data_IF_644804499809
#
_entry.id   IF_644804499809
#
_cell.length_a   1.000
_cell.length_b   1.000
_cell.length_c   1.000
_cell.angle_alpha   90.00
_cell.angle_beta   90.00
_cell.angle_gamma   90.00
#
_symmetry.space_group_name_H-M   'P 1'
#
loop_
_entity.id
_entity.type
_entity.pdbx_description
1 polymer ?
#
# COMPACT_ATOMS: atom_id res chain seq x y z
N UNK A 1 50.47 4.90 1.54
CA UNK A 1 51.31 5.35 1.83
C UNK A 1 50.76 5.55 3.66
N UNK A 2 50.53 5.00 4.58
CA UNK A 2 50.80 5.44 5.75
C UNK A 2 49.34 5.86 6.19
N UNK A 3 48.25 4.93 6.78
CA UNK A 3 48.21 4.66 8.54
C UNK A 3 48.33 5.93 9.52
N UNK A 4 47.19 6.07 10.31
CA UNK A 4 47.10 5.56 11.72
C UNK A 4 45.79 5.92 11.99
N UNK A 5 45.01 5.31 12.84
CA UNK A 5 44.25 5.47 14.15
C UNK A 5 44.39 6.67 15.16
N UNK A 6 43.27 6.65 16.37
CA UNK A 6 43.26 6.86 17.41
C UNK A 6 42.24 6.14 18.53
N UNK A 7 42.54 5.47 19.03
CA UNK A 7 42.33 4.64 20.29
C UNK A 7 42.15 5.18 21.43
N UNK A 8 41.71 5.02 22.35
CA UNK A 8 40.51 5.30 23.58
C UNK A 8 41.95 5.65 25.01
N UNK A 9 41.90 6.46 25.86
CA UNK A 9 42.31 7.07 26.71
C UNK A 9 41.81 6.74 28.37
N UNK A 10 41.92 5.44 28.96
CA UNK A 10 41.62 5.29 30.36
C UNK A 10 42.14 6.32 31.02
N UNK A 11 41.87 6.96 32.35
CA UNK A 11 42.50 7.53 33.28
C UNK A 11 41.77 6.84 35.07
N UNK A 12 43.04 6.26 35.55
CA UNK A 12 42.93 5.33 36.96
C UNK A 12 43.55 6.57 37.79
N UNK A 13 43.28 6.79 38.47
CA UNK A 13 44.30 6.74 40.40
C UNK A 13 44.93 8.31 40.33
N UNK A 14 44.68 8.75 41.82
CA UNK A 14 45.54 9.44 42.71
C UNK A 14 44.79 9.49 43.41
N UNK A 15 45.76 8.75 44.71
CA UNK A 15 45.13 8.59 46.40
C UNK A 15 45.90 10.37 47.06
N UNK A 16 45.64 10.43 47.96
CA UNK A 16 45.63 11.82 48.65
C UNK A 16 44.34 11.95 49.83
N UNK A 17 45.02 11.33 51.13
CA UNK A 17 44.41 11.26 52.25
C UNK A 17 44.67 12.88 53.28
N UNK A 18 43.93 12.62 54.12
CA UNK A 18 43.83 13.14 55.66
C UNK A 18 42.67 13.50 56.14
N UNK A 19 42.51 13.21 57.00
CA UNK A 19 41.65 13.49 58.75
C UNK A 19 40.72 13.85 59.08
N UNK A 20 39.53 13.07 59.14
CA UNK A 20 38.23 13.41 60.45
C UNK A 20 38.99 14.46 61.67
N UNK A 21 37.83 15.52 62.00
CA UNK A 21 37.77 15.41 63.13
C UNK A 21 36.27 14.95 63.94
N UNK A 22 36.40 13.91 65.23
CA UNK A 22 35.35 13.48 65.73
C UNK A 22 34.97 14.46 66.77
N UNK A 23 33.86 14.87 66.78
CA UNK A 23 33.31 15.39 68.30
C UNK A 23 32.06 14.19 68.86
N UNK A 24 32.20 13.66 69.86
CA UNK A 24 31.04 12.99 70.72
C UNK A 24 30.45 13.66 71.70
N UNK A 25 29.38 13.58 71.49
CA UNK A 25 28.14 14.18 72.27
C UNK A 25 27.06 13.06 73.37
N UNK A 26 27.31 13.10 74.45
CA UNK A 26 26.97 12.58 74.91
C UNK A 26 25.45 12.05 75.27
N UNK A 27 24.33 11.37 75.44
CA UNK A 27 22.97 11.67 76.14
C UNK A 27 23.00 11.45 77.26
N UNK A 28 21.69 11.93 77.38
CA UNK A 28 20.85 11.89 78.91
C UNK A 28 19.44 11.61 78.75
N UNK A 29 18.51 11.10 79.67
CA UNK A 29 17.54 10.25 79.04
C UNK A 29 17.37 10.25 80.93
N UNK A 30 15.96 10.62 81.26
CA UNK A 30 15.17 10.13 82.52
C UNK A 30 14.14 9.21 81.88
N UNK A 31 13.70 8.14 82.90
CA UNK A 31 12.73 7.33 82.98
C UNK A 31 11.42 7.59 83.11
N UNK A 32 10.61 6.90 82.50
CA UNK A 32 9.23 6.66 82.70
C UNK A 32 8.23 5.30 82.50
N UNK A 33 7.39 4.88 82.67
CA UNK A 33 7.10 3.69 82.79
C UNK A 33 6.47 3.20 81.64
N UNK A 34 7.18 1.99 81.83
CA UNK A 34 5.85 0.72 80.58
C UNK A 34 4.99 -0.06 80.90
N UNK A 35 3.69 0.49 79.99
CA UNK A 35 2.84 0.10 79.56
C UNK A 35 1.94 -0.08 78.84
N UNK A 36 2.19 1.01 77.62
CA UNK A 36 1.68 1.86 76.68
C UNK A 36 2.21 1.92 75.39
N UNK A 37 3.45 1.16 75.43
CA UNK A 37 4.07 0.91 73.87
C UNK A 37 3.44 -0.15 73.01
N UNK A 38 3.08 -1.40 73.96
CA UNK A 38 2.92 -2.57 72.67
C UNK A 38 1.79 -2.44 71.46
N UNK A 39 0.89 -1.63 72.20
CA UNK A 39 -0.53 -1.45 70.87
C UNK A 39 0.11 -0.31 69.93
N UNK A 40 0.94 0.64 70.18
CA UNK A 40 1.70 1.49 69.19
C UNK A 40 2.34 1.04 68.12
N UNK A 41 3.39 -0.24 68.82
CA UNK A 41 4.18 -0.74 67.27
C UNK A 41 3.50 -1.65 66.67
N UNK A 42 2.38 -2.47 67.19
CA UNK A 42 1.85 -3.51 66.30
C UNK A 42 0.82 -2.40 64.97
N UNK A 43 0.21 -1.71 65.62
CA UNK A 43 -0.42 -0.70 64.99
C UNK A 43 0.87 0.15 63.65
N UNK A 44 1.94 0.69 64.20
CA UNK A 44 3.03 1.05 62.98
C UNK A 44 3.60 0.14 62.29
N UNK A 45 3.36 -1.25 62.53
CA UNK A 45 4.04 -2.50 61.75
C UNK A 45 2.70 -2.69 60.70
N UNK A 46 1.29 -2.73 61.16
CA UNK A 46 0.62 -2.55 60.19
C UNK A 46 0.49 -1.38 58.71
N UNK A 47 0.97 -0.11 59.18
CA UNK A 47 1.20 1.43 58.98
C UNK A 47 2.05 1.25 57.86
N UNK A 48 3.52 0.27 57.96
CA UNK A 48 4.84 0.38 57.57
C UNK A 48 4.56 -0.97 56.50
N UNK A 49 3.44 -1.84 57.11
CA UNK A 49 3.46 -3.42 55.28
C UNK A 49 2.18 -2.59 54.59
N UNK A 50 1.54 -1.98 55.05
CA UNK A 50 0.23 -1.11 54.11
C UNK A 50 1.42 -0.11 53.33
N UNK A 51 1.94 0.84 53.81
CA UNK A 51 2.83 1.69 53.11
C UNK A 51 3.95 0.66 52.03
N UNK A 52 4.17 -0.17 52.70
CA UNK A 52 5.36 -1.02 51.77
C UNK A 52 4.37 -1.80 51.06
N UNK A 53 3.22 -2.29 50.84
CA UNK A 53 2.30 -2.67 49.93
C UNK A 53 1.93 -1.58 48.37
N UNK A 54 1.46 -0.65 49.21
CA UNK A 54 0.90 0.51 48.45
C UNK A 54 1.99 1.22 47.60
N UNK A 55 2.96 1.25 48.14
CA UNK A 55 4.58 1.79 47.36
C UNK A 55 5.21 0.54 46.16
N UNK A 56 5.04 -0.80 46.37
CA UNK A 56 5.03 -2.02 45.95
C UNK A 56 4.16 -1.21 44.39
N UNK A 57 2.91 -1.42 44.65
CA UNK A 57 1.22 -0.74 44.12
C UNK A 57 1.96 0.20 43.21
N UNK A 58 2.00 1.25 43.76
CA UNK A 58 2.35 2.73 43.02
C UNK A 58 3.80 2.31 42.42
N UNK A 59 4.69 1.59 42.73
CA UNK A 59 6.13 1.57 41.46
C UNK A 59 5.48 0.41 40.65
N UNK A 60 4.60 -0.28 40.92
CA UNK A 60 4.10 -1.44 39.58
C UNK A 60 3.64 -0.04 38.54
N UNK A 61 2.14 0.44 39.22
CA UNK A 61 1.89 1.33 38.34
C UNK A 61 2.58 2.58 37.85
N UNK A 62 3.39 2.57 38.24
CA UNK A 62 4.14 3.88 38.13
C UNK A 62 5.18 3.74 36.79
N UNK A 63 6.16 2.26 37.02
CA UNK A 63 7.05 1.79 36.29
C UNK A 63 6.60 0.68 35.84
N UNK A 64 6.10 1.03 34.36
CA UNK A 64 5.64 -0.27 33.53
C UNK A 64 7.20 -0.95 33.34
N UNK A 65 7.03 -1.89 34.57
CA UNK A 65 7.85 -3.37 34.27
C UNK A 65 7.17 -4.16 33.33
N UNK A 66 7.03 -4.28 32.33
CA UNK A 66 6.50 -5.21 31.32
C UNK A 66 7.38 -6.63 32.33
N UNK A 67 7.09 -7.06 33.22
CA UNK A 67 6.74 -8.54 33.53
C UNK A 67 6.07 -9.65 33.16
N UNK A 68 6.59 -10.03 31.71
CA UNK A 68 5.77 -11.13 30.88
C UNK A 68 5.12 -12.04 32.08
N UNK A 69 4.02 -11.82 32.06
CA UNK A 69 3.10 -12.84 33.15
C UNK A 69 2.83 -14.20 32.17
N UNK A 70 3.20 -15.51 32.40
CA UNK A 70 3.04 -16.37 31.48
C UNK A 70 1.48 -16.79 30.94
N UNK A 71 0.50 -16.31 31.23
CA UNK A 71 -0.61 -16.37 30.83
C UNK A 71 -0.25 -15.54 29.27
N UNK A 72 0.09 -14.31 29.56
CA UNK A 72 0.21 -13.71 28.08
C UNK A 72 1.13 -14.34 27.11
N UNK A 73 1.84 -14.94 27.76
CA UNK A 73 2.81 -15.89 26.95
C UNK A 73 2.21 -17.23 25.91
N UNK A 74 1.60 -18.04 27.14
CA UNK A 74 0.82 -18.89 26.54
C UNK A 74 -0.41 -18.63 25.51
N UNK A 75 -0.99 -17.35 25.87
CA UNK A 75 -2.33 -16.82 25.09
C UNK A 75 -1.14 -16.61 23.78
N UNK A 76 -0.81 -15.88 23.66
CA UNK A 76 0.39 -15.56 22.69
C UNK A 76 0.62 -17.03 21.65
N UNK A 77 1.05 -17.67 22.57
CA UNK A 77 1.39 -18.82 21.82
C UNK A 77 0.54 -19.79 20.98
N UNK A 78 -0.82 -19.94 21.54
CA UNK A 78 -2.55 -20.23 21.42
C UNK A 78 -2.81 -19.86 20.23
N UNK A 79 -2.49 -17.98 19.82
CA UNK A 79 -2.69 -17.29 19.20
C UNK A 79 -2.06 -17.65 17.75
N UNK A 80 -1.16 -17.69 17.96
CA UNK A 80 0.40 -18.06 16.91
C UNK A 80 0.09 -19.53 16.10
N UNK A 81 -0.61 -20.75 17.22
CA UNK A 81 -0.93 -22.06 16.74
C UNK A 81 -2.08 -22.09 15.81
N UNK A 82 -3.16 -21.54 16.63
CA UNK A 82 -4.46 -21.08 15.64
C UNK A 82 -4.35 -20.36 14.49
N UNK A 83 -3.58 -19.34 14.24
CA UNK A 83 -2.88 -18.41 12.84
C UNK A 83 -2.17 -19.60 12.20
N UNK A 84 -1.22 -20.44 12.60
CA UNK A 84 -0.43 -21.24 11.53
C UNK A 84 -1.14 -22.42 11.62
N UNK A 85 -2.81 -22.73 12.10
CA UNK A 85 -3.50 -23.73 11.89
C UNK A 85 -4.69 -23.36 10.37
N UNK A 86 -4.86 -22.13 10.70
CA UNK A 86 -5.79 -21.40 9.72
C UNK A 86 -4.96 -21.31 8.61
N UNK A 87 -4.15 -20.99 8.67
CA UNK A 87 -3.31 -20.54 7.43
C UNK A 87 -2.72 -21.70 6.82
N UNK A 88 -2.44 -22.53 6.98
CA UNK A 88 -2.09 -24.29 7.40
C UNK A 88 -3.49 -24.90 6.32
N UNK A 89 -5.15 -24.64 6.43
CA UNK A 89 -6.32 -25.30 6.01
C UNK A 89 -6.24 -24.62 5.10
N UNK A 90 -6.46 -23.08 4.79
CA UNK A 90 -6.40 -21.99 4.04
C UNK A 90 -5.34 -22.81 3.01
N UNK A 91 -4.02 -23.72 2.75
CA UNK A 91 -3.24 -24.02 1.81
C UNK A 91 -2.90 -25.34 1.74
N UNK A 92 -3.98 -26.05 2.38
CA UNK A 92 -4.99 -27.14 2.20
C UNK A 92 -5.85 -27.31 1.05
N UNK A 93 -6.73 -26.43 1.22
CA UNK A 93 -8.08 -26.43 0.67
C UNK A 93 -7.81 -25.50 -1.34
N UNK A 94 -6.47 -24.83 -1.28
CA UNK A 94 -6.02 -24.96 -2.76
C UNK A 94 -5.45 -26.34 -3.50
N UNK A 95 -5.47 -26.85 -2.75
CA UNK A 95 -5.10 -28.33 -3.58
C UNK A 95 -5.99 -29.17 -4.25
N UNK A 96 -6.73 -29.21 -4.24
CA UNK A 96 -8.00 -30.01 -5.22
C UNK A 96 -7.39 -29.55 -6.46
N UNK A 97 -7.50 -31.09 -6.66
CA UNK A 97 -6.75 -31.48 -8.06
C UNK A 97 -8.21 -31.19 -9.10
N UNK A 98 -8.45 -30.51 -9.48
CA UNK A 98 -9.51 -30.11 -10.34
C UNK A 98 -9.63 -31.06 -11.34
N UNK A 99 -10.30 -31.81 -11.95
CA UNK A 99 -10.33 -32.90 -13.21
C UNK A 99 -10.52 -31.49 -14.54
N UNK A 100 -9.21 -30.84 -15.11
CA UNK A 100 -9.26 -30.39 -15.99
C UNK A 100 -9.81 -31.43 -17.20
N UNK A 101 -10.99 -30.81 -17.74
CA UNK A 101 -11.61 -31.23 -19.04
C UNK A 101 -10.20 -30.83 -19.98
N UNK A 102 -10.21 -32.14 -21.15
CA UNK A 102 -9.27 -32.02 -22.06
C UNK A 102 -9.30 -30.69 -22.90
N UNK A 103 -8.27 -30.10 -23.04
CA UNK A 103 -7.73 -29.18 -23.49
C UNK A 103 -8.46 -28.96 -24.99
N UNK A 104 -9.17 -28.08 -25.08
CA UNK A 104 -9.74 -28.40 -26.57
C UNK A 104 -9.27 -26.97 -27.23
N UNK A 105 -7.96 -27.18 -28.19
CA UNK A 105 -7.19 -25.90 -28.60
C UNK A 105 -7.71 -25.43 -30.08
N UNK A 106 -8.81 -25.96 -30.22
CA UNK A 106 -10.04 -25.32 -31.26
C UNK A 106 -11.21 -24.18 -30.98
N UNK A 107 -10.99 -24.32 -29.81
CA UNK A 107 -11.99 -23.23 -28.94
C UNK A 107 -11.23 -21.87 -28.41
N UNK A 108 -11.73 -21.21 -29.10
CA UNK A 108 -11.15 -19.68 -28.49
C UNK A 108 -11.76 -18.97 -27.50
N UNK A 109 -10.56 -18.56 -26.63
CA UNK A 109 -11.47 -18.13 -25.20
C UNK A 109 -12.07 -16.77 -25.23
N UNK A 110 -13.65 -16.88 -24.77
CA UNK A 110 -14.41 -15.72 -24.72
C UNK A 110 -15.07 -15.90 -23.03
N UNK A 111 -15.10 -14.19 -22.83
CA UNK A 111 -15.55 -13.98 -21.23
C UNK A 111 -17.11 -14.29 -20.86
N UNK A 112 -18.21 -14.98 -22.13
CA UNK A 112 -19.43 -15.33 -22.28
C UNK A 112 -19.65 -14.68 -23.53
N UNK A 113 -21.09 -14.26 -23.59
CA UNK A 113 -22.10 -14.09 -24.38
C UNK A 113 -21.37 -12.42 -25.12
N UNK A 114 -21.47 -12.28 -26.17
CA UNK A 114 -21.00 -10.83 -26.69
C UNK A 114 -21.82 -9.67 -26.50
N UNK A 115 -21.78 -8.91 -26.05
CA UNK A 115 -22.41 -7.72 -25.47
C UNK A 115 -22.05 -6.58 -27.43
N UNK A 116 -23.58 -6.14 -28.01
CA UNK A 116 -22.84 -5.19 -28.75
C UNK A 116 -23.95 -3.94 -29.04
N UNK A 117 -24.24 -3.60 -27.83
CA UNK A 117 -25.24 -2.15 -27.74
C UNK A 117 -24.87 -2.34 -25.81
N UNK A 118 -24.16 -2.00 -25.46
CA UNK A 118 -23.69 -1.62 -24.17
C UNK A 118 -24.03 -0.24 -24.00
N UNK A 119 -23.54 0.57 -24.82
CA UNK A 119 -23.90 2.38 -24.58
C UNK A 119 -25.07 2.88 -24.52
N UNK A 120 -25.94 1.79 -25.06
CA UNK A 120 -27.28 1.92 -24.95
C UNK A 120 -28.35 1.74 -24.00
N UNK A 121 -27.74 0.39 -23.74
CA UNK A 121 -28.21 -0.27 -22.47
C UNK A 121 -27.97 0.42 -21.05
N UNK A 122 -26.18 1.22 -20.88
CA UNK A 122 -25.77 1.97 -19.91
C UNK A 122 -26.41 3.37 -20.01
N UNK A 123 -26.84 3.53 -21.36
CA UNK A 123 -27.75 5.04 -21.79
C UNK A 123 -29.10 4.93 -20.54
N UNK A 124 -29.97 3.91 -21.16
CA UNK A 124 -31.38 3.61 -20.84
C UNK A 124 -30.72 3.49 -19.22
N UNK A 125 -30.01 2.83 -18.83
CA UNK A 125 -29.99 2.65 -17.23
C UNK A 125 -29.83 4.16 -16.35
N UNK A 126 -28.97 4.53 -16.57
CA UNK A 126 -28.59 6.11 -16.07
C UNK A 126 -29.71 6.91 -15.94
N UNK A 127 -30.52 7.16 -17.43
CA UNK A 127 -31.59 7.76 -17.21
C UNK A 127 -32.77 7.44 -16.34
N UNK A 128 -32.80 6.01 -15.91
CA UNK A 128 -33.67 5.07 -15.23
C UNK A 128 -33.59 5.45 -13.80
N UNK A 129 -32.23 5.59 -13.52
CA UNK A 129 -31.47 5.52 -12.00
C UNK A 129 -30.49 6.77 -11.79
N UNK A 130 -31.51 7.87 -11.80
CA UNK A 130 -31.07 9.64 -11.78
C UNK A 130 -29.97 9.60 -10.24
N UNK A 131 -30.61 8.68 -9.05
CA UNK A 131 -29.99 8.39 -7.97
C UNK A 131 -28.51 8.29 -8.32
N UNK A 132 -28.16 7.33 -9.45
CA UNK A 132 -26.46 7.11 -9.40
C UNK A 132 -26.08 7.58 -10.59
N UNK A 133 -25.88 9.20 -10.59
CA UNK A 133 -25.40 9.22 -11.77
C UNK A 133 -24.01 9.32 -11.98
N UNK A 134 -23.55 9.11 -13.28
CA UNK A 134 -21.89 8.31 -13.64
C UNK A 134 -21.03 9.90 -13.19
N UNK A 135 -21.58 11.11 -13.34
CA UNK A 135 -21.08 12.60 -12.67
C UNK A 135 -21.43 13.25 -11.70
N UNK A 136 -20.37 13.62 -10.38
CA UNK A 136 -20.91 14.28 -9.38
C UNK A 136 -20.47 15.57 -9.38
N UNK A 137 -20.85 16.70 -9.05
CA UNK A 137 -20.14 18.20 -9.13
C UNK A 137 -19.45 18.44 -10.27
N UNK A 138 -19.66 17.40 -11.71
CA UNK A 138 -18.82 17.65 -13.02
C UNK A 138 -17.52 17.17 -13.14
N UNK A 139 -16.94 16.22 -12.02
CA UNK A 139 -16.30 15.18 -11.76
C UNK A 139 -16.79 13.84 -12.01
N UNK A 140 -16.13 12.75 -12.93
CA UNK A 140 -16.75 11.73 -13.11
C UNK A 140 -16.81 10.41 -11.93
N UNK A 141 -17.73 9.55 -12.16
CA UNK A 141 -17.26 8.60 -10.75
C UNK A 141 -16.21 7.66 -11.34
N UNK A 142 -15.05 7.35 -10.12
CA UNK A 142 -14.14 6.48 -10.44
C UNK A 142 -14.36 5.36 -9.93
N UNK A 143 -13.96 4.13 -9.99
CA UNK A 143 -14.02 3.05 -9.41
C UNK A 143 -12.23 2.43 -9.47
N UNK A 144 -11.42 2.89 -8.45
CA UNK A 144 -10.43 2.12 -8.35
C UNK A 144 -10.27 0.55 -7.84
N UNK A 145 -10.00 -0.37 -8.51
CA UNK A 145 -9.92 -1.65 -8.43
C UNK A 145 -8.06 -2.13 -8.15
N UNK A 146 -8.29 -3.05 -7.41
CA UNK A 146 -6.99 -3.64 -6.88
C UNK A 146 -7.31 -5.14 -6.71
N UNK A 147 -6.39 -5.98 -6.20
CA UNK A 147 -6.75 -7.18 -5.84
C UNK A 147 -4.97 -7.95 -5.86
N UNK A 148 -5.37 -9.13 -4.93
CA UNK A 148 -4.33 -10.19 -4.78
C UNK A 148 -4.65 -11.58 -4.86
N UNK A 149 -3.50 -12.16 -4.92
CA UNK A 149 -4.37 -13.89 -4.69
C UNK A 149 -5.33 -14.25 -3.48
N UNK A 150 -6.56 -15.20 -3.58
CA UNK A 150 -7.02 -15.50 -2.25
C UNK A 150 -6.12 -16.06 -1.27
N UNK A 151 -4.91 -17.04 -1.36
CA UNK A 151 -4.29 -17.60 -0.67
C UNK A 151 -3.16 -16.81 0.06
N UNK A 152 -2.80 -17.36 1.26
CA UNK A 152 -1.47 -16.55 1.45
C UNK A 152 -0.24 -16.51 0.94
N UNK A 153 0.57 -15.19 1.17
CA UNK A 153 1.79 -15.32 0.30
C UNK A 153 2.70 -16.24 0.56
N UNK A 154 2.99 -16.69 -0.58
CA UNK A 154 4.65 -17.51 -0.21
C UNK A 154 5.62 -17.39 0.90
N UNK A 155 5.94 -16.14 0.73
CA UNK A 155 6.91 -15.14 1.86
C UNK A 155 5.92 -14.11 2.63
N UNK A 156 5.14 -15.08 4.08
CA UNK A 156 4.73 -14.57 5.03
C UNK A 156 4.52 -12.94 4.78
N UNK A 157 6.04 -11.84 5.00
CA UNK A 157 5.88 -10.76 4.83
C UNK A 157 5.48 -10.38 3.69
N UNK A 158 4.83 -10.92 2.48
CA UNK A 158 4.61 -10.53 1.68
C UNK A 158 3.04 -9.86 1.93
N UNK A 159 2.09 -10.28 2.53
CA UNK A 159 0.86 -10.08 3.19
C UNK A 159 1.05 -8.99 4.21
N UNK A 160 1.84 -8.61 4.89
CA UNK A 160 2.20 -7.37 5.14
C UNK A 160 2.22 -6.15 4.71
N UNK A 161 2.78 -6.80 3.20
CA UNK A 161 2.93 -5.25 2.10
C UNK A 161 1.78 -4.89 1.44
N UNK A 162 0.98 -6.53 1.72
CA UNK A 162 -0.35 -6.41 0.81
C UNK A 162 -1.27 -5.21 1.38
N UNK A 163 -1.48 -6.02 2.80
CA UNK A 163 -2.18 -4.59 4.08
C UNK A 163 -1.65 -3.03 4.00
N UNK A 164 -0.37 -3.00 3.78
CA UNK A 164 0.05 -1.75 3.68
C UNK A 164 -0.09 -1.28 2.18
N UNK A 165 -0.23 -1.31 1.54
CA UNK A 165 -0.92 -1.22 -0.08
C UNK A 165 -1.96 -0.94 -0.34
N UNK A 166 -2.92 -1.95 0.91
CA UNK A 166 -4.49 -1.68 0.74
C UNK A 166 -4.76 -0.35 1.47
N UNK A 167 -4.20 -0.02 3.02
CA UNK A 167 -4.00 1.13 3.48
C UNK A 167 -3.59 2.40 2.86
N UNK A 168 -2.46 2.43 1.84
CA UNK A 168 -2.23 3.45 0.80
C UNK A 168 -3.29 4.07 -0.20
N UNK A 169 -3.70 3.23 -0.27
CA UNK A 169 -5.38 3.48 -1.54
C UNK A 169 -5.85 3.79 -0.34
N UNK A 170 -6.96 3.06 -0.22
CA UNK A 170 -8.04 3.26 0.93
C UNK A 170 -7.70 5.09 1.33
N UNK A 171 -6.03 5.29 1.92
CA UNK A 171 -5.65 7.24 1.98
C UNK A 171 -6.04 7.92 1.48
N UNK A 172 -5.08 7.09 -0.17
CA UNK A 172 -5.65 8.13 -0.77
C UNK A 172 -7.18 8.48 -2.09
N UNK A 173 -7.78 7.30 -2.15
CA UNK A 173 -9.09 7.27 -2.21
C UNK A 173 -10.15 7.92 -1.60
N UNK A 174 -9.93 7.81 -0.41
CA UNK A 174 -10.43 8.72 1.00
C UNK A 174 -10.59 10.22 0.63
N UNK A 175 -9.43 10.81 0.66
CA UNK A 175 -8.76 11.98 0.22
C UNK A 175 -9.73 12.44 -1.41
N UNK A 176 -9.97 11.66 -2.08
CA UNK A 176 -10.12 11.78 -3.62
C UNK A 176 -11.52 11.38 -3.76
N UNK A 177 -12.26 11.34 -2.87
CA UNK A 177 -14.06 10.49 -3.34
C UNK A 177 -13.94 9.82 -4.15
N UNK A 178 -13.08 8.33 -4.32
CA UNK A 178 -12.97 7.88 -5.22
C UNK A 178 -13.28 6.39 -4.47
N UNK A 179 -14.01 5.14 -5.25
CA UNK A 179 -14.81 4.11 -4.45
C UNK A 179 -13.76 3.00 -4.77
N UNK A 180 -13.65 1.47 -3.88
CA UNK A 180 -12.80 0.55 -3.86
C UNK A 180 -13.07 -0.63 -4.02
N UNK A 181 -13.10 -1.38 -4.74
CA UNK A 181 -13.62 -2.90 -4.80
C UNK A 181 -11.76 -3.63 -4.97
N UNK A 182 -11.71 -4.17 -3.96
CA UNK A 182 -10.57 -5.39 -3.10
C UNK A 182 -10.77 -6.63 -3.97
N UNK A 183 -10.40 -7.26 -5.11
CA UNK A 183 -10.85 -8.78 -5.58
C UNK A 183 -9.21 -9.49 -5.21
N UNK A 184 -10.28 -10.96 -4.13
CA UNK A 184 -9.63 -11.65 -3.84
C UNK A 184 -9.57 -13.25 -4.48
N UNK A 185 -11.15 -12.97 -5.59
CA UNK A 185 -11.45 -13.77 -6.14
C UNK A 185 -10.72 -14.73 -7.20
N UNK A 186 -10.86 -15.63 -7.42
CA UNK A 186 -10.53 -16.08 -9.32
C UNK A 186 -11.99 -16.47 -9.87
N UNK A 187 -12.36 -15.38 -10.69
CA UNK A 187 -13.35 -15.41 -11.49
C UNK A 187 -13.65 -16.45 -12.37
N UNK A 188 -12.38 -16.27 -12.59
CA UNK A 188 -12.01 -17.17 -14.25
C UNK A 188 -10.53 -18.35 -13.90
N UNK A 189 -10.28 -19.67 -14.13
CA UNK A 189 -9.71 -20.56 -14.21
C UNK A 189 -8.63 -20.61 -15.46
N UNK A 190 -8.99 -20.15 -16.62
CA UNK A 190 -8.19 -20.06 -17.09
C UNK A 190 -7.00 -19.06 -17.39
N UNK A 191 -8.07 -17.36 -17.01
CA UNK A 191 -7.22 -16.36 -16.76
C UNK A 191 -6.91 -15.90 -15.31
N UNK A 192 -5.82 -17.07 -15.02
CA UNK A 192 -5.05 -17.09 -13.37
C UNK A 192 -3.81 -15.89 -13.91
N UNK A 193 -3.42 -15.04 -12.55
CA UNK A 193 -2.22 -14.43 -12.94
C UNK A 193 -2.60 -13.21 -12.92
N UNK A 194 -1.59 -11.79 -13.95
CA UNK A 194 -1.64 -10.64 -14.21
C UNK A 194 -3.08 -11.05 -15.09
N UNK A 195 -3.45 -12.18 -15.53
CA UNK A 195 -4.63 -11.59 -16.63
C UNK A 195 -5.74 -11.87 -15.80
N UNK A 196 -5.75 -12.03 -15.14
CA UNK A 196 -7.12 -12.24 -13.77
C UNK A 196 -7.83 -11.01 -13.47
N UNK A 197 -7.40 -9.84 -13.97
CA UNK A 197 -7.93 -8.41 -13.80
C UNK A 197 -8.89 -7.80 -15.13
N UNK A 198 -8.33 -8.64 -16.38
CA UNK A 198 -9.44 -8.82 -17.47
C UNK A 198 -10.89 -9.38 -17.02
N UNK A 199 -11.45 -10.50 -16.69
CA UNK A 199 -12.62 -10.56 -16.34
C UNK A 199 -13.11 -10.04 -14.78
N UNK A 200 -12.57 -9.29 -14.32
CA UNK A 200 -12.84 -8.87 -13.20
C UNK A 200 -13.11 -7.43 -13.47
N UNK A 201 -12.23 -6.37 -14.68
CA UNK A 201 -12.94 -5.30 -15.31
C UNK A 201 -14.21 -5.40 -15.69
N UNK A 202 -14.40 -6.49 -17.04
CA UNK A 202 -15.81 -6.98 -17.66
C UNK A 202 -16.99 -6.83 -16.26
N UNK A 203 -16.60 -7.79 -15.37
CA UNK A 203 -17.53 -7.68 -14.55
C UNK A 203 -18.51 -6.08 -13.75
N UNK A 204 -17.47 -6.01 -13.24
CA UNK A 204 -17.54 -4.71 -12.86
C UNK A 204 -18.27 -3.45 -13.73
N UNK A 205 -17.54 -3.46 -15.15
CA UNK A 205 -18.30 -2.53 -15.82
C UNK A 205 -19.49 -2.67 -15.99
N UNK A 206 -20.27 -4.21 -16.72
CA UNK A 206 -21.35 -4.74 -16.27
C UNK A 206 -22.27 -4.35 -14.75
N UNK A 207 -21.89 -4.19 -13.91
CA UNK A 207 -22.21 -4.56 -12.64
C UNK A 207 -22.63 -3.28 -12.22
N UNK A 208 -21.62 -2.50 -12.57
CA UNK A 208 -22.10 -0.80 -12.37
C UNK A 208 -21.92 -0.04 -12.95
N UNK A 209 -23.29 0.23 -14.24
CA UNK A 209 -23.07 1.63 -14.86
C UNK A 209 -23.07 2.87 -14.59
N UNK A 210 -23.23 3.09 -13.69
CA UNK A 210 -23.20 4.28 -13.28
C UNK A 210 -21.09 4.57 -13.09
N UNK A 211 -20.70 3.90 -13.01
CA UNK A 211 -19.14 4.11 -12.99
C UNK A 211 -19.05 4.36 -14.46
N UNK A 212 -18.22 5.79 -14.59
CA UNK A 212 -17.73 6.09 -15.65
C UNK A 212 -16.23 5.89 -16.25
N UNK A 213 -15.88 5.60 -15.25
CA UNK A 213 -13.74 4.73 -15.30
C UNK A 213 -14.02 3.79 -13.80
N UNK A 214 -12.96 2.98 -14.73
CA UNK A 214 -12.54 2.26 -13.69
C UNK A 214 -10.84 1.86 -13.94
N UNK A 215 -10.33 2.22 -12.49
CA UNK A 215 -9.21 2.40 -12.24
C UNK A 215 -8.36 0.94 -12.10
N UNK A 216 -8.02 0.41 -12.84
CA UNK A 216 -7.01 -0.70 -12.60
C UNK A 216 -5.95 -0.10 -11.64
N UNK A 217 -5.28 -1.27 -10.36
CA UNK A 217 -3.70 -0.29 -9.68
C UNK A 217 -3.09 -2.03 -9.16
N UNK A 218 -2.48 -2.04 -9.68
CA UNK A 218 -1.17 -3.21 -9.10
C UNK A 218 -1.48 -3.64 -8.05
N UNK A 219 -1.76 -4.52 -6.41
CA UNK A 219 -1.02 -4.97 -5.42
C UNK A 219 0.34 -3.99 -5.15
N UNK A 220 1.22 -3.88 -5.84
CA UNK A 220 2.86 -3.36 -5.59
C UNK A 220 2.88 -2.03 -5.91
N UNK A 221 2.04 -1.27 -6.27
CA UNK A 221 1.91 -0.13 -6.90
C UNK A 221 1.46 1.10 -5.92
N UNK A 222 2.11 2.03 -5.36
CA UNK A 222 1.64 2.95 -4.23
C UNK A 222 1.31 4.11 -4.87
N UNK A 223 0.45 4.77 -4.24
CA UNK A 223 0.71 6.34 -4.29
C UNK A 223 1.61 7.00 -3.28
N UNK A 224 2.25 7.86 -4.04
CA UNK A 224 3.33 8.18 -3.68
C UNK A 224 3.34 10.16 -3.53
N UNK A 225 2.16 10.71 -4.20
CA UNK A 225 1.66 11.94 -4.30
C UNK A 225 -0.03 11.88 -3.86
N UNK A 226 0.17 12.28 -2.70
CA UNK A 226 -1.59 12.21 -2.36
C UNK A 226 -2.44 13.42 -2.36
N UNK A 227 -1.88 14.33 -3.10
CA UNK A 227 -2.65 15.62 -3.48
C UNK A 227 -2.67 15.55 -4.86
N UNK A 228 -2.22 15.06 -5.60
CA UNK A 228 -2.34 14.93 -7.65
C UNK A 228 -3.37 14.26 -7.62
N UNK A 229 -4.46 14.50 -7.88
CA UNK A 229 -5.88 14.64 -9.00
C UNK A 229 -6.15 14.22 -10.11
N UNK A 230 -5.88 12.94 -10.82
CA UNK A 230 -6.10 12.62 -12.00
C UNK A 230 -6.63 13.47 -13.25
N UNK A 231 -6.45 14.31 -13.99
CA UNK A 231 -6.72 15.66 -15.47
C UNK A 231 -8.04 14.83 -15.82
N UNK A 232 -8.91 14.31 -15.43
CA UNK A 232 -9.56 13.15 -16.13
C UNK A 232 -10.14 14.45 -17.40
N UNK A 233 -10.11 15.46 -17.27
CA UNK A 233 -10.53 16.34 -18.56
C UNK A 233 -9.85 16.39 -19.59
N UNK A 234 -8.56 15.67 -19.83
CA UNK A 234 -7.54 15.73 -20.65
C UNK A 234 -7.65 14.63 -21.21
N UNK A 235 -8.89 13.47 -20.82
CA UNK A 235 -9.19 12.00 -21.52
C UNK A 235 -10.59 11.89 -22.12
N UNK A 236 -10.94 13.61 -21.84
CA UNK A 236 -12.57 13.10 -22.23
C UNK A 236 -12.50 12.33 -23.96
N UNK A 237 -11.99 12.67 -24.28
CA UNK A 237 -12.63 12.00 -25.91
C UNK A 237 -11.45 10.32 -26.01
N UNK A 238 -10.79 9.46 -24.79
CA UNK A 238 -10.18 8.69 -25.12
C UNK A 238 -10.92 7.54 -23.73
N UNK A 239 -10.85 6.02 -24.18
CA UNK A 239 -11.30 5.29 -23.50
C UNK A 239 -10.42 4.48 -22.65
N UNK A 240 -9.22 4.50 -22.90
CA UNK A 240 -8.11 3.90 -22.39
C UNK A 240 -6.84 4.88 -22.14
N UNK A 241 -6.78 4.71 -20.78
CA UNK A 241 -5.78 5.96 -20.49
C UNK A 241 -4.35 5.11 -19.57
N UNK A 242 -3.47 4.84 -20.15
CA UNK A 242 -1.77 3.87 -19.95
C UNK A 242 -1.13 4.83 -20.02
N UNK A 243 -0.06 4.46 -19.08
CA UNK A 243 1.13 5.20 -18.44
C UNK A 243 2.30 4.42 -20.12
N UNK A 244 2.86 5.31 -20.68
CA UNK A 244 3.56 4.83 -21.85
C UNK A 244 4.81 5.98 -22.14
N UNK A 245 5.34 5.28 -23.41
CA UNK A 245 6.21 6.52 -24.15
C UNK A 245 6.06 6.19 -25.66
N UNK A 246 5.72 6.84 -26.61
CA UNK A 246 5.23 7.02 -28.10
C UNK A 246 6.24 6.14 -28.82
N UNK A 247 7.95 7.07 -28.14
CA UNK A 247 8.67 6.30 -28.91
C UNK A 247 9.28 5.31 -28.79
N UNK A 248 9.00 4.74 -27.83
CA UNK A 248 9.34 2.95 -26.98
C UNK A 248 8.05 2.26 -27.56
N UNK A 249 6.89 2.42 -27.90
CA UNK A 249 5.59 1.90 -28.54
C UNK A 249 5.86 1.87 -29.72
N UNK A 250 6.04 2.84 -30.84
CA UNK A 250 5.96 2.84 -31.90
C UNK A 250 7.62 2.63 -32.55
N UNK A 251 8.42 3.33 -32.37
CA UNK A 251 9.32 3.23 -33.25
C UNK A 251 10.31 1.69 -32.67
N UNK A 252 10.39 1.26 -31.27
CA UNK A 252 11.36 0.50 -30.88
C UNK A 252 10.77 -1.07 -30.49
N UNK A 253 8.99 -0.90 -30.41
CA UNK A 253 8.27 -2.04 -30.35
C UNK A 253 8.96 -2.47 -29.05
N UNK A 254 9.19 -1.69 -27.90
CA UNK A 254 9.50 -2.43 -26.56
C UNK A 254 8.83 -2.62 -25.55
N UNK A 255 8.66 -3.85 -25.49
CA UNK A 255 7.80 -4.75 -24.13
C UNK A 255 7.62 -3.92 -23.01
N UNK A 256 7.91 -2.81 -23.18
CA UNK A 256 7.99 -1.78 -21.75
C UNK A 256 7.13 -0.71 -22.35
N UNK A 257 7.13 -0.35 -23.57
CA UNK A 257 6.84 0.85 -23.85
C UNK A 257 5.13 1.37 -23.46
N UNK A 258 4.48 0.33 -23.01
CA UNK A 258 3.49 0.71 -21.95
C UNK A 258 3.58 -0.17 -20.64
N UNK A 259 2.93 0.03 -19.19
CA UNK A 259 2.33 -0.32 -18.44
C UNK A 259 1.21 -0.86 -17.67
N UNK A 260 0.76 -1.47 -17.78
CA UNK A 260 -1.04 -2.64 -17.16
C UNK A 260 -1.03 -2.32 -16.06
N UNK A 261 0.01 -2.31 -14.45
CA UNK A 261 -0.41 -1.74 -13.60
C UNK A 261 -1.01 -0.96 -12.89
N UNK A 262 -0.93 0.09 -13.43
CA UNK A 262 -1.74 1.31 -13.57
C UNK A 262 -2.66 2.04 -14.84
N UNK A 263 -3.97 1.91 -15.09
CA UNK A 263 -4.92 1.90 -16.08
C UNK A 263 -6.46 2.33 -16.41
N UNK A 264 -6.76 3.35 -16.55
CA UNK A 264 -8.49 3.71 -16.56
C UNK A 264 -8.80 3.14 -18.12
N UNK A 265 -10.01 2.73 -17.67
CA UNK A 265 -11.12 2.21 -18.50
C UNK A 265 -12.34 2.91 -18.59
N UNK A 266 -12.84 3.28 -19.50
CA UNK A 266 -14.05 4.31 -19.67
C UNK A 266 -15.03 3.16 -19.83
N UNK A 267 -16.36 3.29 -18.66
CA UNK A 267 -17.17 2.39 -18.85
C UNK A 267 -18.23 2.42 -20.18
N UNK A 268 -18.13 1.79 -21.44
CA UNK A 268 -18.26 1.84 -22.80
C UNK A 268 -18.44 0.79 -23.65
N UNK A 269 -19.10 0.73 -24.78
CA UNK A 269 -18.81 -0.80 -25.58
C UNK A 269 -17.30 -0.89 -26.18
N UNK A 270 -16.79 0.07 -26.72
CA UNK A 270 -15.36 0.13 -27.08
C UNK A 270 -14.21 -0.64 -26.06
N UNK A 271 -14.31 -0.32 -24.58
CA UNK A 271 -13.78 -1.15 -23.12
C UNK A 271 -13.95 -2.58 -23.36
N UNK A 272 -15.30 -2.72 -23.72
CA UNK A 272 -16.06 -4.33 -23.83
C UNK A 272 -15.04 -5.18 -25.31
N UNK A 273 -15.16 -4.69 -26.05
CA UNK A 273 -14.59 -4.93 -27.05
C UNK A 273 -12.89 -4.88 -27.28
N UNK A 274 -12.48 -4.01 -26.77
CA UNK A 274 -10.91 -4.31 -26.17
C UNK A 274 -10.46 -5.57 -25.23
N UNK A 275 -11.07 -5.29 -24.43
CA UNK A 275 -11.25 -6.75 -23.41
C UNK A 275 -11.07 -8.03 -24.51
N UNK A 276 -12.55 -8.45 -25.00
CA UNK A 276 -12.77 -9.24 -26.26
C UNK A 276 -10.89 -9.14 -26.96
N UNK A 277 -10.41 -8.57 -27.41
CA UNK A 277 -9.45 -8.61 -28.62
C UNK A 277 -8.16 -9.07 -27.45
N UNK A 278 -8.06 -8.50 -26.29
CA UNK A 278 -7.17 -8.43 -25.43
C UNK A 278 -6.47 -10.11 -24.83
N UNK A 279 -7.89 -10.57 -24.54
CA UNK A 279 -7.87 -11.92 -23.55
C UNK A 279 -6.96 -13.03 -24.45
N UNK A 280 -7.14 -13.91 -25.75
CA UNK A 280 -7.11 -14.48 -26.50
C UNK A 280 -5.47 -14.88 -26.45
N UNK A 281 -4.62 -14.58 -25.72
CA UNK A 281 -3.32 -14.97 -25.23
C UNK A 281 -2.98 -15.20 -24.09
N UNK A 282 -4.63 -15.19 -22.99
CA UNK A 282 -4.29 -15.01 -21.40
C UNK A 282 -4.64 -16.70 -21.21
N UNK A 283 -5.43 -17.36 -21.89
CA UNK A 283 -5.54 -18.77 -21.30
C UNK A 283 -4.79 -19.44 -20.43
N UNK A 284 -4.25 -20.16 -19.39
CA UNK A 284 -2.97 -21.01 -19.14
C UNK A 284 -2.50 -21.96 -19.63
N UNK A 285 -1.53 -22.32 -20.06
CA UNK A 285 -1.07 -23.43 -20.53
C UNK A 285 -0.41 -23.13 -21.78
N UNK A 286 -0.89 -24.39 -22.48
CA UNK A 286 -0.06 -24.14 -24.28
C UNK A 286 -0.48 -23.14 -24.75
N UNK A 287 -1.93 -22.47 -24.84
CA UNK A 287 -2.05 -20.87 -25.54
C UNK A 287 -1.50 -19.87 -25.10
N UNK A 288 -1.28 -20.21 -24.09
CA UNK A 288 -0.31 -18.40 -22.93
C UNK A 288 1.14 -19.06 -23.62
N UNK A 289 1.58 -20.14 -23.71
CA UNK A 289 3.07 -20.79 -24.02
C UNK A 289 3.35 -20.16 -25.20
N UNK A 290 2.61 -20.28 -26.23
CA UNK A 290 3.07 -20.00 -27.72
C UNK A 290 2.70 -18.45 -27.89
N UNK A 291 1.85 -17.86 -26.84
CA UNK A 291 1.35 -16.49 -26.99
C UNK A 291 2.67 -16.16 -26.43
N UNK A 292 3.52 -16.28 -25.79
CA UNK A 292 4.52 -15.90 -25.01
C UNK A 292 6.01 -16.21 -25.82
N UNK A 293 6.18 -16.90 -26.91
CA UNK A 293 6.61 -17.08 -28.12
C UNK A 293 6.61 -15.71 -28.84
N UNK A 294 5.24 -16.05 -29.54
CA UNK A 294 5.24 -14.98 -30.74
C UNK A 294 5.62 -13.39 -30.26
N UNK A 295 5.19 -13.38 -28.69
CA UNK A 295 5.11 -11.60 -28.08
C UNK A 295 6.65 -11.83 -28.20
N UNK A 296 7.59 -12.86 -27.65
CA UNK A 296 9.37 -12.62 -27.22
C UNK A 296 9.57 -12.57 -29.14
N UNK A 297 9.38 -12.85 -29.80
CA UNK A 297 9.74 -12.66 -31.36
C UNK A 297 9.56 -11.19 -31.88
N UNK A 298 7.82 -10.97 -31.60
CA UNK A 298 7.86 -9.14 -31.89
C UNK A 298 8.29 -8.05 -30.99
N UNK A 299 8.70 -8.51 -29.78
CA UNK A 299 8.74 -7.06 -28.93
C UNK A 299 10.12 -7.04 -28.55
N UNK A 300 10.72 -5.99 -28.26
CA UNK A 300 11.92 -5.86 -28.12
C UNK A 300 12.10 -5.50 -26.92
N UNK A 301 13.57 -6.50 -26.49
CA UNK A 301 13.91 -6.59 -24.96
C UNK A 301 13.00 -7.53 -24.26
N UNK A 302 11.85 -8.27 -24.63
CA UNK A 302 11.37 -9.54 -24.27
C UNK A 302 11.68 -10.33 -23.80
N UNK A 303 11.92 -10.80 -22.68
CA UNK A 303 12.72 -12.19 -22.18
C UNK A 303 11.63 -12.83 -22.47
N UNK A 304 12.15 -14.34 -22.50
CA UNK A 304 11.55 -15.36 -22.82
C UNK A 304 10.38 -16.19 -21.88
N UNK A 305 9.77 -15.86 -21.56
CA UNK A 305 8.17 -16.48 -20.38
C UNK A 305 7.05 -16.37 -21.22
N UNK A 306 5.86 -17.00 -20.46
CA UNK A 306 4.25 -17.21 -20.99
C UNK A 306 3.66 -15.80 -21.33
N UNK A 307 3.22 -15.41 -22.25
CA UNK A 307 2.10 -14.19 -22.12
C UNK A 307 1.92 -13.75 -20.96
N UNK A 308 2.01 -12.19 -21.20
CA UNK A 308 1.21 -11.49 -20.53
C UNK A 308 0.69 -10.76 -20.57
N UNK A 309 -0.23 -9.83 -19.78
CA UNK A 309 -0.89 -8.86 -20.32
C UNK A 309 -0.46 -7.35 -21.23
N UNK A 310 0.64 -7.55 -20.26
CA UNK A 310 1.07 -6.10 -20.93
C UNK A 310 1.63 -5.88 -22.31
N UNK A 311 2.30 -7.42 -22.63
CA UNK A 311 2.87 -7.26 -24.08
C UNK A 311 2.13 -7.73 -24.38
N UNK A 312 0.81 -8.57 -24.47
CA UNK A 312 -0.53 -8.99 -25.16
C UNK A 312 -1.30 -7.63 -25.67
N UNK A 313 -1.51 -6.70 -24.88
CA UNK A 313 -1.95 -4.87 -24.91
C UNK A 313 -0.52 -4.64 -26.13
N UNK A 314 0.42 -3.90 -25.94
CA UNK A 314 1.19 -3.51 -26.46
C UNK A 314 0.82 -4.09 -28.17
N UNK A 315 1.39 -5.37 -28.30
CA UNK A 315 1.72 -6.16 -29.57
C UNK A 315 -0.16 -5.89 -30.28
N UNK A 316 -1.17 -5.76 -29.61
CA UNK A 316 -2.65 -5.48 -29.96
C UNK A 316 -2.63 -4.26 -30.55
N UNK A 317 -1.98 -3.30 -29.70
CA UNK A 317 -1.95 -1.56 -30.51
C UNK A 317 -1.39 -1.24 -31.27
N UNK A 318 0.21 -1.98 -31.36
CA UNK A 318 0.72 -1.58 -32.27
C UNK A 318 0.07 -2.51 -33.91
N UNK A 319 -0.20 -3.52 -33.32
CA UNK A 319 -0.59 -4.44 -34.88
C UNK A 319 -2.36 -4.36 -35.33
N UNK A 320 -2.98 -3.58 -34.70
CA UNK A 320 -4.23 -3.05 -34.91
C UNK A 320 -4.61 -1.74 -34.46
N UNK A 321 -3.67 -0.64 -35.18
CA UNK A 321 -3.58 0.09 -34.42
C UNK A 321 -4.58 1.43 -34.82
N UNK A 322 -4.87 1.39 -36.35
CA UNK A 322 -6.46 2.01 -36.96
C UNK A 322 -7.68 1.51 -36.22
N UNK A 323 -8.13 0.67 -35.45
CA UNK A 323 -8.92 0.29 -34.60
C UNK A 323 -8.89 0.48 -33.41
N UNK A 324 -7.88 0.57 -32.95
CA UNK A 324 -8.02 1.32 -31.24
C UNK A 324 -7.30 2.53 -30.89
N UNK A 325 -5.74 2.62 -31.26
CA UNK A 325 -5.73 3.81 -30.81
C UNK A 325 -5.81 4.86 -30.47
N UNK A 326 -6.96 5.21 -31.86
CA UNK A 326 -8.05 6.74 -31.66
C UNK A 326 -7.96 6.89 -30.22
N UNK A 327 -8.38 5.76 -29.44
CA UNK A 327 -9.09 6.00 -28.11
C UNK A 327 -8.28 5.54 -27.04
N UNK A 328 -7.15 5.66 -27.21
CA UNK A 328 -5.45 5.10 -26.45
C UNK A 328 -5.13 6.01 -26.14
N UNK A 329 -5.14 6.81 -24.86
CA UNK A 329 -4.17 8.07 -24.29
C UNK A 329 -2.73 7.24 -23.81
N UNK A 330 -1.83 7.26 -24.58
CA UNK A 330 -0.48 7.17 -23.89
C UNK A 330 -0.13 8.49 -23.25
N UNK A 331 -0.19 8.28 -21.36
CA UNK A 331 0.00 9.24 -20.64
C UNK A 331 1.49 9.28 -20.26
N UNK A 332 2.41 10.56 -20.54
CA UNK A 332 3.73 10.51 -19.91
C UNK A 332 3.97 11.90 -19.55
N UNK A 333 3.03 13.25 -19.22
CA UNK A 333 3.16 13.92 -18.51
C UNK A 333 3.13 14.04 -17.27
N UNK A 334 3.05 12.89 -16.57
CA UNK A 334 2.78 12.44 -14.94
C UNK A 334 3.20 10.76 -14.71
N UNK A 335 3.60 10.59 -13.74
CA UNK A 335 3.72 9.12 -12.97
C UNK A 335 2.81 7.96 -12.92
N UNK A 336 1.54 8.50 -14.02
CA UNK A 336 0.50 7.66 -13.62
C UNK A 336 1.25 6.07 -13.42
N UNK A 337 1.92 5.71 -13.69
CA UNK A 337 3.17 4.45 -13.52
C UNK A 337 4.23 4.85 -13.34
N UNK A 338 4.98 5.14 -12.26
CA UNK A 338 6.22 5.31 -11.70
C UNK A 338 7.82 4.20 -11.53
N UNK A 339 8.40 3.81 -12.63
CA UNK A 339 8.98 3.05 -12.34
C UNK A 339 10.19 2.77 -10.68
N UNK A 340 9.71 2.18 -9.69
CA UNK A 340 10.20 2.35 -8.42
C UNK A 340 11.89 2.78 -8.26
N UNK A 341 12.50 1.82 -8.96
CA UNK A 341 14.24 1.74 -8.95
C UNK A 341 15.03 3.50 -9.24
N UNK A 342 14.43 4.11 -10.62
CA UNK A 342 14.52 5.48 -10.72
C UNK A 342 14.02 6.40 -9.75
N UNK A 343 13.16 6.00 -8.26
CA UNK A 343 12.66 6.98 -7.46
C UNK A 343 12.97 7.01 -6.21
N UNK A 344 12.70 6.16 -6.25
CA UNK A 344 12.73 5.70 -4.37
C UNK A 344 13.83 6.76 -3.71
N UNK A 345 14.86 6.55 -3.98
CA UNK A 345 16.09 7.04 -4.09
C UNK A 345 16.56 8.45 -4.04
N UNK A 346 15.60 8.94 -4.76
CA UNK A 346 15.15 10.62 -4.38
C UNK A 346 14.44 11.40 -3.67
N UNK A 347 13.75 10.41 -2.73
CA UNK A 347 12.22 11.01 -1.98
C UNK A 347 12.87 12.14 -1.11
N UNK A 348 14.26 11.83 -0.29
CA UNK A 348 14.77 13.20 0.68
C UNK A 348 15.18 14.22 -0.59
N UNK A 349 15.66 14.15 -2.00
CA UNK A 349 15.80 15.20 -2.28
C UNK A 349 14.63 15.84 -2.79
N UNK A 350 13.44 15.31 -3.45
CA UNK A 350 12.39 15.81 -3.04
C UNK A 350 11.70 16.66 -2.45
N UNK A 351 11.65 15.84 -0.91
CA UNK A 351 10.93 16.36 0.18
C UNK A 351 11.83 18.00 0.01
N UNK A 352 13.28 18.00 -0.14
CA UNK A 352 13.87 18.93 0.09
C UNK A 352 13.33 19.98 -0.47
N UNK A 353 13.10 20.38 -1.94
CA UNK A 353 12.87 20.92 -3.11
C UNK A 353 11.86 21.17 -3.69
N UNK A 354 10.39 20.08 -3.18
CA UNK A 354 9.23 20.04 -4.18
C UNK A 354 8.22 19.53 -2.87
N UNK A 355 7.18 19.88 -3.28
CA UNK A 355 5.93 19.30 -2.55
C UNK A 355 5.05 18.90 -3.35
N UNK A 356 3.76 18.12 -2.93
CA UNK A 356 3.17 16.96 -3.72
C UNK A 356 1.86 17.40 -4.43
N UNK A 357 1.50 17.02 -4.97
CA UNK A 357 0.55 18.10 -5.82
C UNK A 357 1.18 17.96 -7.79
N UNK A 358 2.32 17.60 -7.65
CA UNK A 358 2.93 17.64 -9.05
C UNK A 358 3.00 16.04 -10.12
N UNK A 359 2.74 15.24 -9.56
CA UNK A 359 2.61 14.09 -9.73
C UNK A 359 3.86 13.26 -10.99
N UNK A 360 4.72 13.92 -11.47
CA UNK A 360 5.95 13.40 -12.18
C UNK A 360 7.30 13.80 -11.03
N UNK A 361 8.69 13.70 -11.74
CA UNK A 361 9.67 13.65 -11.33
C UNK A 361 9.94 14.78 -10.27
N UNK A 362 9.45 15.66 -9.75
CA UNK A 362 9.42 16.14 -8.70
C UNK A 362 8.81 15.82 -7.69
N UNK A 363 7.86 14.73 -7.77
CA UNK A 363 7.03 14.33 -6.69
C UNK A 363 6.02 12.67 -7.44
N UNK A 364 6.72 11.74 -7.56
CA UNK A 364 5.64 10.68 -8.69
C UNK A 364 4.53 10.88 -8.23
N UNK A 365 3.18 10.56 -8.79
CA UNK A 365 2.34 10.00 -8.55
C UNK A 365 2.01 8.50 -7.58
N UNK A 366 2.45 7.18 -8.66
CA UNK A 366 2.72 6.48 -8.52
C UNK A 366 4.49 5.65 -8.69
N UNK A 367 4.28 5.27 -7.52
CA UNK A 367 5.55 4.68 -7.19
C UNK A 367 5.42 3.02 -7.66
N UNK A 368 5.74 2.29 -8.43
CA UNK A 368 5.33 1.02 -9.00
C UNK A 368 6.95 -0.26 -8.98
N UNK A 369 6.36 -1.12 -8.26
CA UNK A 369 7.47 -1.79 -7.68
C UNK A 369 7.51 -3.30 -8.52
N UNK A 370 7.17 -2.72 -9.89
CA UNK A 370 7.67 -3.98 -10.81
C UNK A 370 8.64 -5.07 -10.48
N UNK A 371 8.41 -6.12 -10.48
CA UNK A 371 9.04 -7.29 -10.81
C UNK A 371 10.04 -7.39 -9.05
N UNK A 372 9.28 -7.00 -8.07
CA UNK A 372 9.70 -7.00 -6.35
C UNK A 372 9.24 -8.34 -6.53
N UNK A 373 7.84 -8.62 -6.72
CA UNK A 373 7.10 -9.90 -6.61
C UNK A 373 6.76 -10.29 -4.56
N UNK A 374 6.25 -9.01 -3.67
CA UNK A 374 6.72 -9.55 -2.56
C UNK A 374 5.43 -10.71 -1.85
N UNK A 375 4.98 -11.06 -2.66
CA UNK A 375 3.81 -12.08 -2.32
C UNK A 375 4.33 -13.60 -2.69
N UNK A 376 4.98 -13.35 -3.74
CA UNK A 376 5.92 -14.59 -4.95
C UNK A 376 6.70 -15.01 -4.50
N UNK A 377 7.26 -16.40 -4.64
CA UNK A 377 8.64 -16.71 -4.62
C UNK A 377 9.46 -16.65 -5.19
N UNK A 378 9.32 -15.59 -6.64
CA UNK A 378 10.74 -15.43 -7.16
C UNK A 378 10.41 -13.97 -7.68
N UNK A 379 11.55 -13.13 -7.54
CA UNK A 379 11.44 -11.64 -8.00
C UNK A 379 12.91 -11.57 -8.80
N UNK A 380 12.60 -10.16 -9.93
CA UNK A 380 13.82 -10.04 -10.06
C UNK A 380 14.50 -9.39 -9.72
N UNK A 381 14.18 -8.50 -8.45
CA UNK A 381 15.25 -7.92 -7.50
C UNK A 381 15.84 -8.34 -6.20
N UNK A 382 16.51 -8.11 -5.61
CA UNK A 382 16.83 -8.49 -4.15
C UNK A 382 15.65 -8.23 -3.40
N UNK A 383 15.30 -9.09 -2.70
CA UNK A 383 14.38 -8.99 -2.01
C UNK A 383 14.14 -7.93 -0.40
N UNK A 384 15.01 -7.82 -0.24
CA UNK A 384 15.50 -6.84 0.92
C UNK A 384 15.85 -5.73 0.16
N UNK A 385 16.02 -5.67 -0.65
CA UNK A 385 16.10 -3.92 -1.71
C UNK A 385 14.19 -3.68 -1.57
N UNK A 386 14.12 -4.39 -2.06
CA UNK A 386 12.60 -4.54 -2.30
C UNK A 386 11.84 -3.82 -1.21
N UNK A 387 11.51 -4.66 -0.49
CA UNK A 387 11.06 -3.99 0.89
C UNK A 387 11.59 -2.86 1.85
N UNK A 388 12.71 -2.62 1.80
CA UNK A 388 13.43 -1.55 2.21
C UNK A 388 12.78 -0.27 1.27
N UNK A 389 12.75 -0.30 -0.15
CA UNK A 389 12.02 0.62 -0.87
C UNK A 389 10.56 0.97 -1.13
N UNK A 390 9.75 -0.25 -0.79
CA UNK A 390 8.37 -0.75 -0.65
C UNK A 390 8.20 0.88 0.69
N UNK A 391 8.97 0.55 2.10
CA UNK A 391 8.91 0.52 3.38
C UNK A 391 9.15 1.66 2.83
N UNK A 392 10.35 2.46 2.39
CA UNK A 392 10.11 4.18 2.19
C UNK A 392 9.29 4.68 1.45
N UNK A 393 8.38 4.27 -0.10
CA UNK A 393 7.19 4.71 -0.63
C UNK A 393 6.35 4.79 0.35
N UNK A 394 6.02 3.68 1.04
CA UNK A 394 4.81 4.02 1.87
C UNK A 394 4.59 4.80 3.16
N UNK A 395 5.85 5.11 3.83
CA UNK A 395 6.49 6.08 4.86
C UNK A 395 6.29 7.68 4.07
N UNK A 396 7.23 7.63 2.74
CA UNK A 396 6.52 8.75 1.77
C UNK A 396 5.36 9.55 1.73
N UNK A 397 4.72 8.14 1.20
CA UNK A 397 3.21 8.76 1.16
C UNK A 397 2.42 9.20 2.66
N UNK A 398 2.57 8.30 3.37
CA UNK A 398 2.07 8.30 4.74
C UNK A 398 2.32 9.62 5.96
N UNK A 399 3.46 10.06 5.18
CA UNK A 399 4.05 11.07 5.93
C UNK A 399 3.12 12.60 5.55
N UNK A 400 2.81 12.34 4.51
CA UNK A 400 1.57 13.77 3.98
C UNK A 400 0.44 13.47 4.99
N UNK A 401 -0.22 12.23 4.96
CA UNK A 401 -1.60 11.88 5.76
C UNK A 401 -0.85 12.44 7.15
N UNK A 402 0.10 12.13 8.03
CA UNK A 402 0.27 11.67 9.06
C UNK A 402 0.55 13.82 9.67
N UNK A 403 0.82 14.12 8.16
CA UNK A 403 1.29 16.04 8.93
C UNK A 403 -0.24 16.51 9.24
N UNK A 404 -1.21 16.23 8.75
CA UNK A 404 -2.37 16.65 8.80
C UNK A 404 -3.04 16.38 10.21
N UNK A 405 -2.41 15.01 11.21
CA UNK A 405 -2.56 14.60 12.63
C UNK A 405 -1.38 15.73 13.44
N UNK A 406 -0.53 15.91 12.78
CA UNK A 406 0.50 16.71 13.69
C UNK A 406 1.76 15.50 14.22
N UNK A 407 1.95 14.59 12.78
CA UNK A 407 2.83 13.14 13.60
C UNK A 407 3.64 13.23 12.03
N UNK A 408 5.19 12.79 11.69
CA UNK A 408 5.65 12.19 10.61
C UNK A 408 6.59 11.17 11.13
N UNK A 409 6.97 10.34 10.71
CA UNK A 409 7.50 9.01 10.75
C UNK A 409 9.14 9.76 10.88
N UNK A 410 9.78 8.71 11.44
CA UNK A 410 11.29 9.10 12.32
C UNK A 410 12.09 9.31 11.01
N UNK A 411 12.26 8.38 9.99
CA UNK A 411 12.67 8.45 8.51
C UNK A 411 12.24 7.38 8.11
N UNK A 412 12.31 7.30 6.57
CA UNK A 412 11.44 6.94 5.57
C UNK A 412 11.66 5.42 5.63
N UNK A 413 13.00 4.52 6.07
CA UNK A 413 12.83 3.71 6.72
C UNK A 413 12.09 2.99 8.42
N UNK A 414 11.90 4.48 8.55
CA UNK A 414 11.09 3.73 10.02
C UNK A 414 9.97 3.82 10.53
N UNK A 415 9.40 2.25 11.18
CA UNK A 415 7.68 2.63 11.44
C UNK A 415 7.14 3.52 12.59
N UNK A 416 8.15 3.68 13.23
CA UNK A 416 7.93 4.72 14.41
C UNK A 416 7.93 6.09 13.63
N UNK A 417 6.67 6.59 14.75
CA UNK A 417 6.16 8.45 14.69
C UNK A 417 6.79 9.05 15.39
N UNK A 418 6.80 10.56 15.27
CA UNK A 418 7.12 11.73 16.12
C UNK A 418 5.99 12.93 15.98
N UNK A 419 6.16 13.06 16.87
CA UNK A 419 5.27 14.63 16.82
C UNK A 419 6.07 15.70 15.98
N UNK A 420 5.04 16.08 15.66
CA UNK A 420 6.26 18.03 14.83
C UNK A 420 5.23 18.95 14.92
N UNK A 421 4.22 19.14 15.86
CA UNK A 421 3.22 20.44 16.85
C UNK A 421 3.21 20.11 17.85
N UNK A 422 3.24 20.99 18.72
CA UNK A 422 2.70 20.74 20.16
C UNK A 422 1.20 20.23 20.24
N UNK A 423 0.63 20.02 21.12
CA UNK A 423 -0.91 19.79 20.98
C UNK A 423 -1.43 21.03 21.55
N UNK A 424 -2.62 21.33 21.19
CA UNK A 424 -3.38 22.30 21.54
C UNK A 424 -4.67 22.15 22.00
N UNK A 425 -5.17 23.02 22.73
CA UNK A 425 -6.77 23.05 23.05
C UNK A 425 -7.82 23.88 21.74
N UNK A 426 -6.94 24.12 21.19
CA UNK A 426 -7.66 25.23 19.92
C UNK A 426 -7.60 24.30 18.52
N UNK A 427 -7.93 23.08 18.39
CA UNK A 427 -7.42 22.20 17.05
C UNK A 427 -7.76 23.10 15.73
N UNK A 428 -9.17 23.95 15.73
CA UNK A 428 -9.59 24.34 14.65
C UNK A 428 -9.05 25.97 14.35
N UNK A 429 -8.15 25.88 15.09
CA UNK A 429 -7.42 27.44 14.75
C UNK A 429 -6.58 27.59 13.63
N UNK A 430 -5.94 26.15 13.23
CA UNK A 430 -4.74 26.30 12.05
C UNK A 430 -5.22 24.90 10.95
N UNK A 431 -6.48 24.73 10.59
CA UNK A 431 -7.17 23.97 10.04
C UNK A 431 -6.56 24.19 8.73
N UNK A 432 -6.79 25.37 7.78
CA UNK A 432 -6.00 25.95 6.54
C UNK A 432 -4.65 25.64 6.51
N UNK A 433 -3.77 25.74 7.55
CA UNK A 433 -2.56 25.62 7.26
C UNK A 433 -1.93 23.97 6.98
N UNK A 434 -3.22 23.05 7.03
CA UNK A 434 -2.89 21.59 7.55
C UNK A 434 -3.92 21.16 6.67
N UNK A 435 -4.52 21.56 5.28
CA UNK A 435 -5.53 21.20 5.20
C UNK A 435 -4.96 20.51 3.54
N UNK A 436 -5.14 19.23 3.08
CA UNK A 436 -5.24 19.13 1.41
C UNK A 436 -5.98 19.93 0.54
N UNK A 437 -7.14 20.36 1.22
CA UNK A 437 -8.61 21.19 0.42
C UNK A 437 -8.80 22.35 -0.17
N UNK A 438 -7.49 22.83 -0.65
CA UNK A 438 -7.20 24.31 -1.64
C UNK A 438 -7.01 24.31 -2.99
N UNK A 439 -7.70 22.88 -3.40
CA UNK A 439 -8.03 22.79 -4.83
C UNK A 439 -9.75 23.11 -4.72
N UNK A 440 -10.06 24.81 -5.10
CA UNK A 440 -11.69 24.50 -5.08
C UNK A 440 -13.13 23.87 -4.68
N UNK A 441 -13.77 24.13 -3.55
CA UNK A 441 -15.16 24.09 -3.82
C UNK A 441 -15.57 25.82 -3.93
N UNK A 442 -16.08 26.15 -5.43
CA UNK A 442 -16.82 26.95 -5.35
C UNK A 442 -18.06 27.07 -4.87
N UNK A 443 -18.26 27.72 -3.83
CA UNK A 443 -19.42 27.65 -3.23
C UNK A 443 -20.10 27.50 -1.99
N UNK A 444 -18.90 27.68 -1.19
CA UNK A 444 -19.53 28.62 0.32
C UNK A 444 -19.75 29.57 0.20
N UNK A 445 -20.87 29.87 0.17
CA UNK A 445 -20.92 31.61 0.18
C UNK A 445 -20.67 32.06 2.12
N UNK A 446 -20.44 32.81 2.54
CA UNK A 446 -20.32 33.41 4.02
C UNK A 446 -21.48 33.37 4.48
N UNK A 447 -21.88 32.78 5.36
CA UNK A 447 -23.40 33.30 6.05
C UNK A 447 -21.80 33.48 7.60
#
# INVERSE_FOLDING_TARGET
>A
MALENFTALKRSGTAGGANLPTTTTSASRPRGPRSRQIAKTVSNIKITILCGFVTILVLRGTIGLNLGTPQSDVEKQNLMEEANRIIAEIRSDGAEADDEPPLDLNVTFTFGAKISNWGEQRKNWLRDHPDFPNYVDGKPRILMVSGSPPSPCDNPIGDHYLLKSMKNKIDYCRLHGIEIVYNMAHLDKELAGYWAKLPLIRRLMLSHPEIEWIWWIDSDALFTDMVFEIPIKKYENHNLVIHGYPDLLFDKRSWIALNTGSVLFRNCQWTLDLLDAWAPMGPKGPVRDEAGRILTGFLSGRPAFEADDQSALIYLLITQNDTWMDKVFVENSYYLHGFWAGLVDKYEQMTAKYHPGLGDERWPFVTHFVGCKPCGSYGDYPVEKCLKSMERAFNFADNQLLKLYGFRHRGLLSPNIKRIRNETTAPLKFVNQFEFHHLDMPGRSKS
#
